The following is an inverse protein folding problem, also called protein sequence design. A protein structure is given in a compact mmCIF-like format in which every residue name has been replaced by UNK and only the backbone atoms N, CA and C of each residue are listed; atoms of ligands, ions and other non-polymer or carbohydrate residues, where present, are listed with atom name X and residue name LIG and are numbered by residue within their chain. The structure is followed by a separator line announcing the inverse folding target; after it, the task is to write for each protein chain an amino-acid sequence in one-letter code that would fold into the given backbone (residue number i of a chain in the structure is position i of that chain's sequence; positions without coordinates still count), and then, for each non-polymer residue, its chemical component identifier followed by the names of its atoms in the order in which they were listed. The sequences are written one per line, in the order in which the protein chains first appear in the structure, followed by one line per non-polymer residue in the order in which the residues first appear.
data_IF_176287889321
#
_entry.id   IF_176287889321
#
_cell.length_a   1.000
_cell.length_b   1.000
_cell.length_c   1.000
_cell.angle_alpha   90.00
_cell.angle_beta   90.00
_cell.angle_gamma   90.00
#
_symmetry.space_group_name_H-M   'P 1'
#
loop_
_entity.id
_entity.type
_entity.pdbx_description
1 polymer ?
#
# COMPACT_ATOMS: atom_id res chain seq x y z
N UNK A 1 13.99 20.17 -14.16
CA UNK A 1 13.05 19.92 -14.19
C UNK A 1 12.86 18.28 -12.99
N UNK A 2 13.81 17.28 -13.41
CA UNK A 2 13.09 15.78 -12.92
C UNK A 2 13.38 15.92 -11.30
N UNK A 3 13.84 16.60 -10.70
CA UNK A 3 14.20 16.67 -8.89
C UNK A 3 12.62 16.65 -8.22
N UNK A 4 12.24 17.52 -8.84
CA UNK A 4 10.47 17.74 -8.13
C UNK A 4 9.37 16.60 -8.26
N UNK A 5 9.64 15.89 -9.34
CA UNK A 5 8.82 14.96 -9.42
C UNK A 5 8.95 13.61 -8.84
N UNK A 6 10.63 13.39 -8.27
CA UNK A 6 10.87 12.29 -7.30
C UNK A 6 10.66 12.59 -5.91
N UNK A 7 11.27 13.78 -5.22
CA UNK A 7 10.14 13.86 -4.11
C UNK A 7 8.55 13.58 -3.73
N UNK A 8 8.09 13.86 -4.49
CA UNK A 8 6.54 13.79 -4.76
C UNK A 8 6.00 12.55 -4.64
N UNK A 9 6.93 11.38 -5.58
CA UNK A 9 6.61 9.82 -5.83
C UNK A 9 7.19 9.23 -4.50
N UNK A 10 8.52 10.01 -3.81
CA UNK A 10 8.96 9.34 -2.28
C UNK A 10 7.78 9.48 -0.96
N UNK A 11 7.23 10.89 -1.40
CA UNK A 11 6.60 11.34 -0.16
C UNK A 11 4.67 11.08 -0.01
N UNK A 12 4.73 10.25 -1.30
CA UNK A 12 3.03 9.66 -1.81
C UNK A 12 3.53 8.18 -1.02
N UNK A 13 4.64 7.49 -1.64
CA UNK A 13 4.71 6.10 -1.21
C UNK A 13 5.31 5.70 0.48
N UNK A 14 5.94 6.97 0.77
CA UNK A 14 5.82 6.48 1.96
C UNK A 14 4.91 7.10 3.15
N UNK A 15 3.66 8.03 2.86
CA UNK A 15 2.15 8.18 3.10
C UNK A 15 1.54 6.79 3.47
N UNK A 16 1.56 6.59 1.84
CA UNK A 16 0.68 4.95 1.70
C UNK A 16 1.32 3.90 2.69
N UNK A 17 2.74 3.65 2.78
CA UNK A 17 3.15 3.08 3.45
C UNK A 17 3.04 2.73 4.78
N UNK A 18 2.90 3.90 5.96
CA UNK A 18 2.45 3.99 7.02
C UNK A 18 0.89 4.38 7.18
N UNK A 19 0.25 4.80 6.20
CA UNK A 19 -1.28 4.65 6.22
C UNK A 19 -2.08 2.89 6.47
N UNK A 20 -0.99 2.31 5.17
CA UNK A 20 -1.68 0.90 5.61
C UNK A 20 -0.86 -0.02 6.50
N UNK A 21 0.16 0.35 7.75
CA UNK A 21 0.58 -0.30 8.76
C UNK A 21 -0.24 0.50 9.92
N UNK A 22 -0.62 1.68 9.78
CA UNK A 22 -1.70 2.47 10.89
C UNK A 22 -3.31 1.48 10.88
N UNK A 23 -3.54 1.54 9.63
CA UNK A 23 -4.98 0.45 9.25
C UNK A 23 -5.17 -0.85 9.68
N UNK A 24 -3.82 -1.51 9.67
CA UNK A 24 -3.87 -2.86 9.46
C UNK A 24 -3.76 -2.73 11.36
N UNK A 25 -3.17 -2.26 12.09
CA UNK A 25 -3.18 -2.02 13.40
C UNK A 25 -4.15 -1.63 14.08
N UNK A 26 -5.49 -0.94 13.58
CA UNK A 26 -6.78 -0.30 13.87
C UNK A 26 -7.38 -1.84 14.55
N UNK A 27 -8.12 -1.93 15.72
CA UNK A 27 -8.80 -2.43 16.33
C UNK A 27 -10.19 -2.09 16.19
N UNK A 28 -10.12 -0.38 15.98
CA UNK A 28 -11.40 0.22 16.34
C UNK A 28 -12.86 0.47 15.47
N UNK A 29 -13.41 -1.21 15.35
CA UNK A 29 -13.96 -1.23 13.66
C UNK A 29 -14.16 -0.37 13.05
N UNK A 30 -13.29 0.42 12.63
CA UNK A 30 -13.86 1.55 11.81
C UNK A 30 -13.92 0.96 10.51
N UNK A 31 -14.38 2.12 9.39
CA UNK A 31 -14.53 1.80 8.24
C UNK A 31 -13.15 1.76 7.34
N UNK A 32 -12.02 1.87 8.26
CA UNK A 32 -11.04 2.02 7.12
C UNK A 32 -10.44 0.81 6.81
N UNK A 33 -10.74 -0.60 7.17
CA UNK A 33 -10.11 -1.78 6.97
C UNK A 33 -11.36 -2.21 6.05
N UNK A 34 -12.62 -2.00 6.43
CA UNK A 34 -13.57 -2.61 5.31
C UNK A 34 -13.76 -2.14 4.02
N UNK A 35 -12.87 -0.85 3.63
CA UNK A 35 -12.71 0.08 2.50
C UNK A 35 -11.63 -0.57 2.26
N UNK A 36 -10.32 -1.04 3.12
CA UNK A 36 -9.20 -1.51 2.20
C UNK A 36 -9.52 -2.97 1.61
N UNK A 37 -10.31 -3.74 2.21
CA UNK A 37 -10.97 -4.75 2.18
C UNK A 37 -11.72 -4.93 1.09
N UNK A 38 -13.02 -3.60 0.56
CA UNK A 38 -14.07 -3.76 -0.04
C UNK A 38 -13.66 -4.42 -1.71
N UNK A 39 -14.38 -5.15 -1.76
CA UNK A 39 -14.65 -5.95 -2.73
C UNK A 39 -16.32 -5.94 -3.70
N UNK A 40 -16.08 -4.83 -4.50
CA UNK A 40 -17.08 -4.65 -5.00
C UNK A 40 -17.08 -5.88 -6.16
N UNK A 41 -18.41 -6.76 -6.01
CA UNK A 41 -18.66 -8.03 -6.77
C UNK A 41 -17.69 -8.69 -6.89
N UNK A 42 -18.18 -9.90 -6.84
CA UNK A 42 -17.98 -11.11 -7.76
C UNK A 42 -17.73 -11.17 -8.72
N UNK A 43 -17.58 -10.12 -9.78
CA UNK A 43 -17.81 -9.97 -11.40
C UNK A 43 -16.89 -9.74 -12.41
N UNK A 44 -17.21 -9.83 -13.74
CA UNK A 44 -15.99 -9.55 -14.55
C UNK A 44 -15.86 -8.17 -14.22
N UNK A 45 -14.77 -7.48 -14.78
CA UNK A 45 -14.59 -5.56 -14.54
C UNK A 45 -14.60 -5.60 -15.91
N UNK A 46 -15.21 -4.56 -16.77
CA UNK A 46 -14.94 -3.64 -18.23
C UNK A 46 -13.91 -3.83 -18.56
N UNK A 47 -13.59 -4.20 -19.86
CA UNK A 47 -11.92 -3.96 -20.04
C UNK A 47 -11.66 -2.41 -20.09
N UNK A 48 -10.41 -2.55 -19.88
CA UNK A 48 -9.82 -1.15 -19.54
C UNK A 48 -9.56 -0.33 -18.85
N UNK A 49 -10.11 -0.66 -17.69
CA UNK A 49 -9.69 0.03 -16.28
C UNK A 49 -8.86 -0.85 -15.67
N UNK A 50 -7.33 -0.70 -14.83
CA UNK A 50 -6.37 -1.39 -14.13
C UNK A 50 -7.34 -2.46 -13.37
N UNK A 51 -6.49 -3.49 -13.07
CA UNK A 51 -7.03 -4.48 -12.10
C UNK A 51 -7.09 -4.25 -10.73
N UNK A 52 -5.51 -3.33 -11.15
CA UNK A 52 -4.76 -3.43 -9.50
C UNK A 52 -5.63 -2.53 -8.24
N UNK A 53 -5.56 -2.86 -7.28
CA UNK A 53 -6.21 -2.27 -6.31
C UNK A 53 -5.43 -1.13 -5.68
N UNK A 54 -5.99 -0.36 -4.16
CA UNK A 54 -5.01 0.29 -3.41
C UNK A 54 -4.12 -0.35 -2.97
N UNK A 55 -4.41 -2.07 -2.00
CA UNK A 55 -3.67 -2.67 -1.12
C UNK A 55 -2.58 -3.89 -2.38
N UNK A 56 -3.09 -4.05 -3.56
CA UNK A 56 -2.31 -5.03 -4.32
C UNK A 56 -0.85 -4.88 -4.68
N UNK A 57 -0.01 -3.53 -4.57
CA UNK A 57 1.14 -3.16 -4.43
C UNK A 57 1.71 -3.37 -3.07
N UNK A 58 0.86 -3.03 -2.05
CA UNK A 58 1.36 -3.56 -0.96
C UNK A 58 1.72 -5.07 -0.90
N UNK A 59 0.52 -6.07 -1.15
CA UNK A 59 0.71 -7.26 -1.04
C UNK A 59 1.39 -7.61 -2.21
N UNK A 60 1.92 -7.53 -2.86
CA UNK A 60 2.87 -7.67 -4.05
C UNK A 60 4.00 -7.38 -3.44
N UNK A 61 4.75 -5.99 -2.59
CA UNK A 61 5.52 -6.29 -2.13
C UNK A 61 6.07 -7.09 -0.46
N UNK A 62 5.15 -7.00 0.38
CA UNK A 62 4.97 -7.15 1.46
C UNK A 62 4.22 -9.12 1.45
N UNK A 63 3.75 -9.21 0.35
CA UNK A 63 3.15 -10.48 0.66
C UNK A 63 1.29 -10.47 0.70
N UNK A 64 0.79 -11.91 0.20
CA UNK A 64 -0.18 -12.29 1.38
C UNK A 64 -0.62 -11.55 2.78
N UNK A 65 0.47 -11.93 3.57
CA UNK A 65 0.24 -11.89 5.11
C UNK A 65 0.95 -10.42 5.22
N UNK A 66 0.46 -9.91 4.55
CA UNK A 66 1.49 -8.33 5.01
C UNK A 66 0.76 -7.41 5.86
N UNK A 67 -0.04 -8.07 6.28
CA UNK A 67 -1.33 -7.39 7.40
C UNK A 67 -0.47 -8.34 9.11
N UNK A 68 0.02 -9.08 8.98
CA UNK A 68 0.50 -9.36 9.93
C UNK A 68 2.15 -8.98 10.31
N UNK A 69 2.64 -9.02 9.45
CA UNK A 69 4.01 -7.97 9.04
C UNK A 69 4.00 -6.75 9.65
N UNK A 70 2.10 -6.14 9.29
CA UNK A 70 2.52 -4.80 9.58
C UNK A 70 2.15 -4.55 11.08
N UNK A 71 1.99 -6.06 11.97
CA UNK A 71 1.79 -5.67 13.20
C UNK A 71 3.05 -5.38 14.29
N UNK A 72 3.84 -6.02 13.39
CA UNK A 72 5.45 -6.01 14.27
C UNK A 72 5.88 -4.24 13.45
N UNK A 73 5.51 -3.30 14.19
CA UNK A 73 6.29 -1.79 13.88
C UNK A 73 8.04 -2.32 13.09
N UNK A 74 8.93 -2.88 14.29
CA UNK A 74 10.25 -2.80 13.63
C UNK A 74 10.11 -3.50 12.22
N UNK A 75 9.37 -4.49 12.02
CA UNK A 75 9.35 -4.99 10.61
C UNK A 75 8.87 -4.57 9.16
N UNK A 76 7.92 -4.03 10.12
CA UNK A 76 7.29 -2.75 8.80
C UNK A 76 7.94 -1.67 8.89
N UNK A 77 8.71 -0.85 9.68
CA UNK A 77 9.47 0.44 9.26
C UNK A 77 10.79 0.15 8.21
N UNK A 78 11.67 -1.18 8.92
CA UNK A 78 12.65 -1.60 7.84
C UNK A 78 11.99 -1.92 6.09
N UNK A 79 11.13 -2.67 5.74
CA UNK A 79 10.93 -2.36 4.79
C UNK A 79 9.85 -1.30 3.91
N UNK A 80 9.93 -0.29 4.82
CA UNK A 80 9.47 1.26 4.36
C UNK A 80 10.51 1.77 3.27
N UNK A 81 12.20 1.74 3.94
CA UNK A 81 12.99 2.16 2.70
C UNK A 81 12.94 1.72 1.49
N UNK A 82 12.72 0.52 1.19
CA UNK A 82 12.61 -0.59 -0.07
C UNK A 82 11.44 -0.24 -0.88
N UNK A 83 10.57 -0.33 -0.03
CA UNK A 83 9.07 0.01 -0.75
C UNK A 83 9.65 1.31 -1.35
N UNK A 84 9.94 2.85 -0.88
CA UNK A 84 9.91 3.54 -0.94
C UNK A 84 10.57 3.96 -2.35
N UNK A 85 11.90 3.31 -2.45
CA UNK A 85 12.52 3.04 -3.50
C UNK A 85 12.31 2.14 -4.75
N UNK A 86 11.33 1.17 -4.70
CA UNK A 86 11.05 0.61 -6.01
C UNK A 86 10.07 1.37 -6.68
N UNK A 87 9.41 2.90 -5.87
CA UNK A 87 8.72 3.65 -6.51
C UNK A 87 9.35 4.76 -7.20
N UNK A 88 10.73 4.84 -6.53
CA UNK A 88 11.58 5.87 -7.62
C UNK A 88 12.64 5.30 -8.44
N UNK A 89 13.11 3.97 -8.17
CA UNK A 89 13.78 3.70 -9.22
C UNK A 89 13.11 2.94 -11.25
N UNK A 90 11.52 3.29 -10.76
CA UNK A 90 10.62 3.10 -12.12
C UNK A 90 10.75 5.07 -12.43
N UNK A 91 11.97 5.63 -13.12
CA UNK A 91 11.79 6.72 -13.65
C UNK A 91 13.00 6.46 -14.78
#
# INVERSE_FOLDING_TARGET
MFGRVTGIAQRVAKVKWHRAGHIARRTDGRWGLKVLEWRLCTGKRSVGRPPTRWRDDIRRFAGSRWRQAAQDRVLWNSLQKTFVQQWTSIG
#
